data_IF_720850263258
#
_entry.id   IF_720850263258
#
_cell.length_a   1.000
_cell.length_b   1.000
_cell.length_c   1.000
_cell.angle_alpha   90.00
_cell.angle_beta   90.00
_cell.angle_gamma   90.00
#
_symmetry.space_group_name_H-M   'P 1'
#
loop_
_entity.id
_entity.type
_entity.pdbx_description
1 polymer ?
#
# COMPACT_ATOMS: atom_id res chain seq x y z
N UNK A 1 13.30 -7.83 -1.67
CA UNK A 1 12.67 -8.36 -0.48
C UNK A 1 11.87 -7.33 0.18
N UNK A 2 10.68 -6.95 0.44
CA UNK A 2 9.78 -6.08 0.79
C UNK A 2 10.00 -5.81 2.14
N UNK A 3 10.36 -4.41 2.06
CA UNK A 3 10.56 -3.86 3.72
C UNK A 3 9.25 -3.27 4.31
N UNK A 4 8.96 -4.83 4.83
CA UNK A 4 7.65 -4.39 5.81
C UNK A 4 7.60 -3.75 6.79
N UNK A 5 6.92 -2.25 6.68
CA UNK A 5 7.19 -1.04 7.26
C UNK A 5 6.28 -1.42 8.67
N UNK A 6 6.87 -1.17 9.76
CA UNK A 6 6.11 -1.70 10.66
C UNK A 6 5.28 -0.76 11.67
N UNK A 7 3.43 -1.06 12.09
CA UNK A 7 3.04 -0.66 12.07
C UNK A 7 2.88 -0.34 13.59
N UNK A 8 2.68 1.51 14.31
CA UNK A 8 2.90 1.59 16.02
C UNK A 8 1.33 0.87 16.20
N UNK A 9 1.15 1.06 17.07
CA UNK A 9 -0.10 0.55 17.89
C UNK A 9 -1.56 1.01 17.36
N UNK A 10 -1.18 2.32 17.60
CA UNK A 10 -2.54 3.56 17.44
C UNK A 10 -2.69 3.19 15.54
N UNK A 11 -1.62 2.85 14.89
CA UNK A 11 -2.30 3.11 12.96
C UNK A 11 -2.51 1.50 13.30
N UNK A 12 -2.05 0.34 14.25
CA UNK A 12 -2.48 -0.88 14.12
C UNK A 12 -4.13 -0.95 14.14
N UNK A 13 -4.70 0.06 15.39
CA UNK A 13 -5.77 -0.45 15.90
C UNK A 13 -6.60 0.77 15.09
N UNK A 14 -6.23 1.37 14.36
CA UNK A 14 -6.77 2.61 13.33
C UNK A 14 -6.99 1.43 11.88
N UNK A 15 -6.35 1.01 11.68
CA UNK A 15 -6.30 0.04 10.50
C UNK A 15 -7.34 -0.99 10.50
N UNK A 16 -6.96 -2.32 11.62
CA UNK A 16 -8.16 -2.81 12.01
C UNK A 16 -9.27 -2.29 12.66
N UNK A 17 -9.31 -1.49 12.97
CA UNK A 17 -11.05 -1.08 14.21
C UNK A 17 -11.10 -1.85 14.92
N UNK A 18 -10.57 -2.67 15.96
CA UNK A 18 -9.80 -3.29 17.08
C UNK A 18 -10.17 -2.61 17.92
N UNK A 19 -10.81 -2.79 19.18
CA UNK A 19 -10.57 -2.26 19.92
C UNK A 19 -9.40 -2.93 20.85
N UNK A 20 -8.69 -1.79 21.32
CA UNK A 20 -7.49 -2.27 22.31
C UNK A 20 -7.38 -3.75 23.03
N UNK A 21 -8.69 -3.82 24.19
CA UNK A 21 -8.78 -4.71 24.69
C UNK A 21 -8.87 -6.37 23.90
N UNK A 22 -9.65 -6.06 22.42
CA UNK A 22 -9.44 -7.59 21.69
C UNK A 22 -8.14 -7.17 21.00
N UNK A 23 -7.28 -6.96 20.78
CA UNK A 23 -5.93 -6.59 20.14
C UNK A 23 -5.28 -7.37 21.08
N UNK A 24 -5.08 -6.68 22.46
CA UNK A 24 -4.35 -7.39 23.19
C UNK A 24 -4.39 -9.10 23.47
N UNK A 25 -5.68 -9.34 23.77
CA UNK A 25 -6.16 -10.83 23.80
C UNK A 25 -5.64 -11.64 22.63
N UNK A 26 -5.18 -11.08 21.33
CA UNK A 26 -5.23 -11.44 20.15
C UNK A 26 -3.33 -12.25 20.26
N UNK A 27 -2.85 -10.80 20.81
CA UNK A 27 -1.13 -10.83 21.29
C UNK A 27 -1.05 -11.80 22.29
N UNK A 28 -1.15 -11.84 23.09
CA UNK A 28 -2.07 -12.42 24.54
C UNK A 28 -1.92 -14.11 24.39
N UNK A 29 -2.40 -14.36 23.45
CA UNK A 29 -2.81 -15.44 22.76
C UNK A 29 -2.06 -16.05 21.58
N UNK A 30 -0.98 -15.40 21.31
CA UNK A 30 0.06 -15.50 20.14
C UNK A 30 -0.56 -16.14 18.49
N UNK A 31 -1.84 -15.12 18.80
CA UNK A 31 -2.48 -14.91 17.38
C UNK A 31 -2.03 -13.82 16.64
N UNK A 32 -1.20 -12.80 17.13
CA UNK A 32 -0.68 -11.54 16.46
C UNK A 32 0.61 -11.63 17.36
N UNK A 33 1.28 -11.31 16.67
CA UNK A 33 3.04 -11.44 16.99
C UNK A 33 4.04 -9.97 16.99
N UNK A 34 3.74 -8.73 17.40
CA UNK A 34 4.22 -7.78 16.95
C UNK A 34 5.43 -7.51 17.48
N UNK A 35 6.60 -6.99 16.25
CA UNK A 35 7.92 -6.91 16.45
C UNK A 35 8.15 -5.89 18.15
N UNK A 36 9.28 -6.06 18.56
CA UNK A 36 9.48 -5.33 19.91
C UNK A 36 8.26 -5.12 20.48
N UNK A 37 7.23 -5.51 20.52
CA UNK A 37 5.60 -5.63 21.25
C UNK A 37 5.38 -4.71 21.39
N UNK A 38 5.99 -3.56 20.54
CA UNK A 38 4.73 -2.57 20.16
C UNK A 38 4.49 -2.26 18.61
N UNK A 39 5.40 -2.82 17.41
CA UNK A 39 5.20 -2.58 15.70
C UNK A 39 4.89 -3.78 15.19
N UNK A 40 3.38 -3.57 14.57
CA UNK A 40 2.51 -4.71 13.78
C UNK A 40 2.98 -4.71 12.61
N UNK A 41 3.13 -6.31 11.95
CA UNK A 41 3.32 -6.13 10.62
C UNK A 41 1.86 -6.33 10.05
N UNK A 42 2.12 -6.12 8.23
CA UNK A 42 1.35 -6.02 7.79
C UNK A 42 0.52 -7.26 8.11
N UNK A 43 1.12 -8.69 8.10
CA UNK A 43 -0.27 -9.80 8.56
C UNK A 43 -0.58 -9.80 9.44
N UNK A 44 -0.40 -9.22 10.98
CA UNK A 44 -1.01 -8.89 12.20
C UNK A 44 -2.28 -7.24 11.58
N UNK A 45 -1.86 -6.91 11.07
CA UNK A 45 -3.56 -6.13 10.19
C UNK A 45 -4.01 -7.01 9.68
N UNK A 46 -4.00 -7.78 8.83
CA UNK A 46 -4.61 -8.94 8.14
C UNK A 46 -5.50 -9.69 9.24
N UNK A 47 -4.67 -9.95 10.00
CA UNK A 47 -5.26 -11.19 11.19
C UNK A 47 -6.46 -9.84 11.70
N UNK A 48 -5.84 -9.12 12.48
CA UNK A 48 -6.74 -8.09 12.83
C UNK A 48 -7.88 -7.44 12.50
N UNK A 49 -8.21 -7.38 11.01
CA UNK A 49 -9.29 -7.49 10.52
C UNK A 49 -9.74 -8.62 10.16
N UNK A 50 -9.59 -9.26 10.19
CA UNK A 50 -10.83 -10.63 10.34
C UNK A 50 -11.03 -10.90 11.48
N UNK A 51 -10.48 -10.50 12.08
CA UNK A 51 -11.50 -10.77 13.88
C UNK A 51 -12.31 -9.80 14.37
N UNK A 52 -12.15 -8.36 13.52
CA UNK A 52 -12.95 -7.92 13.36
C UNK A 52 -14.51 -7.83 12.63
N UNK A 53 -14.18 -8.14 11.45
CA UNK A 53 -15.34 -9.04 10.84
C UNK A 53 -15.96 -9.91 11.27
N UNK A 54 -15.14 -10.88 12.01
CA UNK A 54 -15.85 -12.17 12.45
C UNK A 54 -16.61 -11.30 14.22
N UNK A 55 -16.06 -10.17 14.13
CA UNK A 55 -17.46 -9.75 15.71
C UNK A 55 -17.81 -8.73 15.21
N UNK A 56 -18.01 -8.16 14.01
CA UNK A 56 -19.10 -7.86 13.50
C UNK A 56 -20.09 -8.34 12.62
N UNK A 57 -20.14 -9.63 12.39
CA UNK A 57 -20.63 -11.06 12.50
C UNK A 57 -21.34 -11.20 13.35
N UNK A 58 -21.14 -11.20 14.75
CA UNK A 58 -22.09 -11.26 15.80
C UNK A 58 -20.94 -12.42 16.61
N UNK A 59 -19.68 -13.11 16.24
CA UNK A 59 -18.98 -13.91 17.41
C UNK A 59 -18.49 -13.62 18.29
N UNK A 60 -18.93 -13.79 19.36
CA UNK A 60 -18.06 -13.62 20.68
C UNK A 60 -16.38 -13.43 20.79
N UNK A 61 -16.18 -12.43 21.62
CA UNK A 61 -14.79 -12.38 21.34
C UNK A 61 -13.65 -13.54 21.48
N UNK A 62 -14.27 -14.04 22.43
CA UNK A 62 -13.38 -15.79 22.79
C UNK A 62 -13.57 -16.43 21.75
N UNK A 63 -14.34 -16.61 21.09
CA UNK A 63 -14.78 -17.80 20.14
C UNK A 63 -14.09 -17.37 19.26
N UNK A 64 -13.88 -15.85 18.55
CA UNK A 64 -12.94 -15.15 17.41
C UNK A 64 -11.59 -16.15 18.12
N UNK A 65 -11.34 -15.45 18.94
CA UNK A 65 -9.81 -15.31 19.31
C UNK A 65 -9.20 -17.27 19.30
N UNK A 66 -9.98 -17.93 20.04
CA UNK A 66 -9.98 -19.18 19.69
C UNK A 66 -9.79 -20.18 18.43
N UNK A 67 -10.75 -19.92 17.59
CA UNK A 67 -10.56 -19.93 16.01
C UNK A 67 -9.73 -19.56 15.33
N UNK A 68 -9.51 -18.62 15.29
CA UNK A 68 -7.89 -18.10 14.62
C UNK A 68 -6.82 -18.61 15.31
N UNK A 69 -6.46 -18.80 16.63
CA UNK A 69 -5.46 -19.93 17.12
C UNK A 69 -5.55 -20.90 16.42
N UNK A 70 -6.26 -21.77 16.73
CA UNK A 70 -7.00 -23.12 16.45
C UNK A 70 -6.50 -23.29 14.62
N UNK A 71 -6.96 -22.51 14.03
CA UNK A 71 -6.58 -21.77 12.45
C UNK A 71 -5.12 -22.32 12.47
N UNK A 72 -4.30 -21.15 12.92
CA UNK A 72 -2.84 -21.25 12.90
C UNK A 72 -2.12 -21.84 13.62
N UNK A 73 -2.54 -23.05 14.28
CA UNK A 73 -1.94 -24.19 14.73
C UNK A 73 -2.23 -25.13 13.79
N UNK A 74 -3.15 -25.32 12.83
CA UNK A 74 -3.49 -26.53 12.06
C UNK A 74 -2.82 -26.03 10.73
N UNK A 75 -2.78 -25.33 10.60
CA UNK A 75 -2.08 -24.31 9.06
C UNK A 75 -1.08 -23.97 9.06
N UNK A 76 -0.26 -23.54 10.11
CA UNK A 76 0.89 -22.76 10.51
C UNK A 76 0.85 -21.39 10.06
N UNK A 77 1.90 -20.61 10.76
CA UNK A 77 1.71 -18.93 11.06
C UNK A 77 1.64 -18.32 9.51
N UNK A 78 1.98 -18.96 8.44
CA UNK A 78 1.44 -18.17 6.91
C UNK A 78 0.55 -18.55 6.79
N UNK A 79 -0.51 -19.23 7.11
CA UNK A 79 -1.60 -19.79 6.45
C UNK A 79 -3.07 -19.07 6.46
N UNK A 80 -2.60 -17.65 7.76
CA UNK A 80 -4.17 -17.09 7.57
C UNK A 80 -4.64 -16.53 6.38
N UNK A 81 -3.43 -15.66 5.74
CA UNK A 81 -3.60 -14.94 4.16
C UNK A 81 -4.72 -16.14 2.93
N UNK A 82 -4.36 -17.93 3.55
CA UNK A 82 -5.29 -18.17 2.67
C UNK A 82 -6.44 -18.99 2.67
N UNK A 83 -7.00 -19.00 3.89
CA UNK A 83 -7.83 -19.50 4.54
C UNK A 83 -9.40 -18.43 4.67
N UNK A 84 -10.62 -19.18 4.20
CA UNK A 84 -11.58 -18.19 4.35
C UNK A 84 -12.29 -18.49 5.68
N UNK A 85 -12.69 -17.48 6.55
CA UNK A 85 -13.27 -17.73 7.55
C UNK A 85 -14.50 -17.36 7.74
N UNK A 86 -15.72 -17.74 8.39
CA UNK A 86 -17.07 -17.67 8.04
C UNK A 86 -17.63 -17.73 9.29
N UNK A 87 -18.43 -16.76 9.86
CA UNK A 87 -19.34 -17.40 11.11
C UNK A 87 -20.64 -18.00 10.44
N UNK A 88 -21.04 -19.00 11.45
CA UNK A 88 -22.09 -19.70 11.37
C UNK A 88 -22.40 -19.85 12.66
N UNK A 89 -23.95 -20.29 13.12
CA UNK A 89 -24.42 -20.43 14.03
C UNK A 89 -23.36 -19.47 15.69
N UNK A 90 -22.92 -18.65 15.72
CA UNK A 90 -22.54 -18.22 16.63
C UNK A 90 -21.16 -18.97 16.82
N UNK A 91 -20.63 -19.65 15.55
CA UNK A 91 -19.00 -20.11 15.90
C UNK A 91 -18.17 -19.88 14.18
N UNK A 92 -17.01 -20.36 14.07
CA UNK A 92 -16.85 -19.90 13.12
C UNK A 92 -15.84 -21.08 12.24
N UNK A 93 -16.34 -21.34 10.59
CA UNK A 93 -16.14 -22.46 9.97
C UNK A 93 -14.88 -21.86 9.25
N UNK A 94 -13.53 -22.58 8.89
CA UNK A 94 -12.53 -22.17 7.95
C UNK A 94 -12.52 -22.87 6.93
N UNK A 95 -12.48 -22.38 5.73
CA UNK A 95 -12.35 -23.40 4.39
C UNK A 95 -11.24 -22.93 4.06
N UNK A 96 -10.33 -23.95 3.29
CA UNK A 96 -8.85 -24.01 2.94
C UNK A 96 -9.04 -23.76 1.35
N UNK A 97 -7.81 -23.22 1.01
CA UNK A 97 -7.91 -23.38 -0.25
C UNK A 97 -8.18 -24.29 -1.42
N UNK A 98 -7.74 -26.01 -0.63
CA UNK A 98 -8.36 -26.80 -1.57
C UNK A 98 -9.87 -27.18 -1.08
N UNK A 99 -11.12 -25.99 -1.13
CA UNK A 99 -11.88 -26.47 -0.62
C UNK A 99 -12.92 -26.95 0.68
N UNK A 100 -11.72 -27.95 1.46
CA UNK A 100 -11.91 -28.37 2.94
C UNK A 100 -12.79 -27.25 3.80
N UNK A 101 -14.42 -27.28 4.41
CA UNK A 101 -14.75 -26.96 5.37
C UNK A 101 -13.76 -27.44 6.76
N UNK A 102 -13.34 -26.70 7.69
CA UNK A 102 -13.12 -27.37 8.82
C UNK A 102 -13.84 -26.00 10.22
N UNK A 103 -14.50 -26.96 11.07
CA UNK A 103 -14.89 -26.28 12.07
C UNK A 103 -13.83 -25.56 12.86
N UNK A 104 -13.20 -24.28 12.71
CA UNK A 104 -11.90 -23.39 13.34
C UNK A 104 -12.49 -23.93 15.10
N UNK A 105 -13.26 -23.72 15.81
CA UNK A 105 -13.82 -24.37 16.98
C UNK A 105 -13.11 -25.59 17.67
N UNK A 106 -12.98 -26.62 16.67
CA UNK A 106 -13.38 -28.44 17.41
C UNK A 106 -12.05 -28.79 16.15
N UNK A 107 -11.76 -28.22 14.27
CA UNK A 107 -10.51 -28.58 14.40
C UNK A 107 -11.30 -30.19 13.14
N UNK A 108 -12.13 -30.26 13.39
CA UNK A 108 -13.53 -31.47 12.20
C UNK A 108 -13.50 -30.84 10.94
N UNK A 109 -12.87 -32.11 10.13
CA UNK A 109 -13.43 -31.35 8.78
C UNK A 109 -15.03 -31.63 8.74
N UNK A 110 -15.93 -30.64 7.90
CA UNK A 110 -17.10 -30.41 7.66
C UNK A 110 -17.53 -31.19 6.33
N UNK A 111 -18.00 -32.42 6.47
CA UNK A 111 -18.67 -32.93 5.30
C UNK A 111 -19.64 -31.35 4.75
N UNK A 112 -19.84 -31.67 3.16
CA UNK A 112 -20.56 -30.45 2.81
C UNK A 112 -22.14 -30.29 2.84
N UNK A 113 -23.16 -30.52 3.79
CA UNK A 113 -24.41 -30.82 3.56
C UNK A 113 -25.47 -30.17 3.61
N UNK A 114 -24.82 -28.74 3.80
CA UNK A 114 -25.84 -27.55 3.89
C UNK A 114 -25.38 -26.37 2.98
N UNK A 115 -26.31 -26.11 1.78
CA UNK A 115 -26.09 -25.38 0.40
C UNK A 115 -26.86 -23.90 1.08
N UNK A 116 -27.63 -23.48 2.30
CA UNK A 116 -28.55 -22.74 2.97
C UNK A 116 -27.60 -21.89 3.97
N UNK A 117 -26.46 -21.12 4.07
CA UNK A 117 -25.87 -20.20 4.47
C UNK A 117 -26.24 -18.94 4.43
N UNK A 118 -26.64 -18.27 6.03
CA UNK A 118 -26.71 -16.54 5.39
C UNK A 118 -25.33 -16.43 5.24
N UNK A 119 -25.22 -14.95 4.49
CA UNK A 119 -24.25 -13.95 3.95
C UNK A 119 -22.79 -14.64 4.96
N UNK A 120 -22.18 -14.82 4.09
CA UNK A 120 -20.52 -15.52 3.47
C UNK A 120 -20.14 -13.55 4.46
N UNK A 121 -19.43 -13.89 5.49
CA UNK A 121 -17.93 -12.94 5.72
C UNK A 121 -17.17 -13.67 4.47
N UNK A 122 -17.40 -13.01 3.13
CA UNK A 122 -16.35 -12.84 2.23
C UNK A 122 -14.94 -13.11 2.97
N UNK A 123 -14.14 -13.71 2.25
CA UNK A 123 -12.16 -13.60 2.77
C UNK A 123 -12.07 -12.17 1.90
N UNK A 124 -11.82 -11.41 3.52
CA UNK A 124 -11.54 -10.19 3.06
C UNK A 124 -10.31 -10.79 2.05
N UNK A 125 -10.37 -11.16 0.48
CA UNK A 125 -9.26 -10.78 -0.56
C UNK A 125 -8.52 -10.03 0.02
N UNK A 126 -6.93 -10.63 0.45
CA UNK A 126 -6.22 -9.66 0.79
C UNK A 126 -6.39 -8.29 0.39
N UNK A 127 -7.46 -7.53 1.69
CA UNK A 127 -7.61 -6.48 1.09
C UNK A 127 -6.96 -5.49 0.44
N UNK A 128 -7.09 -5.39 -0.63
CA UNK A 128 -6.39 -5.35 -1.86
C UNK A 128 -5.48 -3.77 -1.12
N UNK A 129 -4.53 -4.14 -0.50
CA UNK A 129 -3.35 -3.32 0.40
C UNK A 129 -2.90 -2.13 -0.89
N UNK A 130 -2.20 -0.92 -0.64
CA UNK A 130 -1.80 -0.35 -1.31
C UNK A 130 -0.58 -0.57 -2.19
N UNK A 131 0.42 -1.59 -1.96
CA UNK A 131 0.99 -2.71 -2.32
C UNK A 131 -0.01 -3.37 -4.09
N UNK A 132 -1.04 -3.90 -3.87
CA UNK A 132 -1.95 -4.64 -4.37
C UNK A 132 -2.39 -3.66 -5.74
N UNK A 133 -3.01 -2.18 -5.36
CA UNK A 133 -3.68 -1.08 -6.24
C UNK A 133 -2.35 -0.95 -6.65
N UNK A 134 -1.30 -0.52 -6.20
CA UNK A 134 -0.33 -0.01 -7.22
C UNK A 134 -0.38 -0.99 -8.63
N UNK A 135 -0.08 -2.26 -8.05
CA UNK A 135 -0.08 -3.24 -8.71
C UNK A 135 -0.71 -3.32 -9.86
N UNK A 136 -1.67 -3.06 -9.30
CA UNK A 136 -3.24 -3.33 -10.60
C UNK A 136 -3.43 -1.88 -11.71
N UNK A 137 -2.48 -0.95 -11.13
CA UNK A 137 -2.65 0.39 -11.74
C UNK A 137 -1.24 0.47 -12.31
N UNK A 138 0.26 -0.14 -12.64
CA UNK A 138 0.96 -0.75 -13.29
C UNK A 138 0.48 -1.79 -14.74
N UNK A 139 -0.24 -2.51 -14.24
CA UNK A 139 -0.81 -3.26 -14.85
C UNK A 139 -1.94 -3.46 -16.05
N UNK A 140 -2.61 -1.69 -15.50
CA UNK A 140 -3.72 -1.61 -16.94
C UNK A 140 -3.45 0.05 -17.01
N UNK A 141 -1.99 0.24 -16.88
CA UNK A 141 -1.80 1.79 -17.92
C UNK A 141 -1.37 1.63 -19.23
N UNK A 142 -1.15 0.52 -19.60
CA UNK A 142 -1.35 0.27 -21.17
C UNK A 142 -2.47 0.49 -21.60
N UNK A 143 -3.69 -0.47 -21.02
CA UNK A 143 -4.77 -0.75 -21.50
C UNK A 143 -6.10 -0.82 -21.59
N UNK A 144 -5.92 0.43 -19.98
CA UNK A 144 -7.03 1.10 -19.27
C UNK A 144 -6.51 2.47 -18.39
N UNK A 145 -6.65 3.68 -18.91
CA UNK A 145 -5.66 4.16 -17.69
C UNK A 145 -6.59 5.07 -17.27
N UNK A 146 -8.01 5.17 -17.45
CA UNK A 146 -9.28 5.57 -16.11
C UNK A 146 -8.95 4.63 -15.32
N UNK A 147 -9.10 3.27 -15.55
CA UNK A 147 -8.99 2.22 -14.35
C UNK A 147 -7.60 1.74 -13.25
N UNK A 148 -6.32 2.70 -14.40
CA UNK A 148 -5.19 2.53 -13.93
C UNK A 148 -5.37 3.65 -12.83
N UNK A 149 -5.80 4.74 -13.35
CA UNK A 149 -5.99 5.88 -12.29
C UNK A 149 -6.40 5.72 -11.03
N UNK A 150 -7.65 4.90 -11.17
CA UNK A 150 -8.71 4.63 -10.10
C UNK A 150 -7.74 3.81 -9.15
N UNK A 151 -7.06 2.69 -9.91
CA UNK A 151 -6.04 2.02 -8.77
C UNK A 151 -5.24 2.40 -7.77
N UNK A 152 -4.72 3.97 -8.78
CA UNK A 152 -3.23 4.78 -8.17
C UNK A 152 -3.90 5.28 -6.91
N UNK A 153 -5.35 5.75 -7.02
CA UNK A 153 -5.77 6.40 -6.38
C UNK A 153 -6.41 6.09 -4.94
N UNK A 154 -6.59 4.45 -5.07
CA UNK A 154 -6.96 3.46 -4.07
C UNK A 154 -5.79 3.23 -3.51
N UNK A 155 -4.80 3.46 -4.13
CA UNK A 155 -3.26 2.77 -3.57
C UNK A 155 -2.93 3.65 -2.27
N UNK A 156 -3.33 5.64 -2.66
CA UNK A 156 -2.79 6.62 -2.38
C UNK A 156 -3.61 6.77 -0.95
N UNK A 157 -5.29 6.04 -1.46
CA UNK A 157 -6.02 6.25 -0.26
C UNK A 157 -6.04 5.22 0.89
N UNK A 158 -5.41 4.10 0.87
CA UNK A 158 -5.14 3.02 1.67
C UNK A 158 -3.66 3.44 2.61
N UNK A 159 -2.46 3.85 1.62
CA UNK A 159 -1.46 4.35 2.64
C UNK A 159 -0.80 5.96 1.53
N UNK A 160 -0.95 6.93 2.52
CA UNK A 160 -0.96 8.13 1.77
C UNK A 160 0.08 8.16 1.83
N UNK A 161 1.21 7.50 2.11
CA UNK A 161 3.27 7.30 2.07
C UNK A 161 3.50 6.81 0.74
N UNK A 162 2.35 5.96 -0.20
CA UNK A 162 2.82 5.20 -0.89
C UNK A 162 3.45 6.14 -2.13
N UNK A 163 4.70 6.81 -1.89
CA UNK A 163 5.32 7.35 -3.33
C UNK A 163 5.59 6.71 -4.46
N UNK A 164 5.07 5.53 -4.88
CA UNK A 164 5.42 4.93 -6.07
C UNK A 164 4.08 5.34 -6.50
N UNK A 165 2.89 5.01 -5.89
CA UNK A 165 1.70 5.50 -6.65
C UNK A 165 1.28 6.63 -7.02
N UNK A 166 1.96 7.67 -6.25
CA UNK A 166 1.98 9.47 -6.70
C UNK A 166 2.60 9.36 -7.92
N UNK A 167 3.37 9.15 -7.94
CA UNK A 167 4.70 8.99 -9.63
C UNK A 167 4.22 8.14 -10.32
N UNK A 168 3.33 7.16 -10.39
CA UNK A 168 2.45 6.55 -11.25
C UNK A 168 2.00 7.05 -11.85
N UNK A 169 0.40 8.05 -10.93
CA UNK A 169 -0.89 8.46 -11.25
C UNK A 169 -0.33 9.95 -12.07
N UNK A 170 0.46 10.59 -11.47
CA UNK A 170 0.89 11.77 -11.80
C UNK A 170 1.27 11.92 -13.26
N UNK A 171 2.78 11.03 -13.14
CA UNK A 171 2.91 10.43 -14.94
C UNK A 171 2.08 10.23 -15.91
N UNK A 172 0.86 9.61 -15.25
CA UNK A 172 -0.55 9.36 -16.30
C UNK A 172 -1.29 10.28 -16.09
N UNK A 173 -1.39 11.05 -15.62
CA UNK A 173 -2.02 12.40 -15.11
C UNK A 173 -1.20 13.27 -16.71
N UNK A 174 -0.34 13.46 -16.66
CA UNK A 174 0.31 14.22 -17.70
C UNK A 174 0.35 13.90 -18.93
N UNK A 175 0.38 12.37 -19.21
CA UNK A 175 0.65 11.72 -20.34
C UNK A 175 -1.05 12.13 -20.89
N UNK A 176 -2.37 12.26 -19.51
CA UNK A 176 -3.69 12.66 -20.63
C UNK A 176 -3.97 13.92 -20.22
N UNK A 177 -2.83 15.03 -20.06
CA UNK A 177 -2.87 16.32 -20.42
C UNK A 177 -3.60 16.97 -19.53
N UNK A 178 -3.06 16.43 -18.57
CA UNK A 178 -3.75 17.27 -16.64
C UNK A 178 -2.89 17.36 -15.45
N UNK A 179 -1.13 18.13 -16.26
CA UNK A 179 -0.84 18.00 -15.90
C UNK A 179 -0.68 19.64 -14.41
N UNK A 180 -1.41 20.25 -14.28
CA UNK A 180 -2.06 20.51 -13.25
C UNK A 180 -2.58 20.07 -12.35
N UNK A 181 -3.28 19.35 -12.04
CA UNK A 181 -3.67 17.85 -11.31
C UNK A 181 -2.25 17.21 -11.37
N UNK A 182 -1.33 16.93 -11.58
CA UNK A 182 -0.26 16.27 -11.50
C UNK A 182 0.54 17.21 -10.47
N UNK A 183 1.03 18.14 -10.75
CA UNK A 183 1.19 19.53 -9.72
C UNK A 183 0.66 19.49 -8.65
N UNK A 184 -0.21 19.39 -8.49
CA UNK A 184 -1.16 19.59 -6.85
C UNK A 184 -0.88 17.97 -6.36
N UNK A 185 -1.33 16.82 -7.15
CA UNK A 185 -1.03 15.63 -6.54
C UNK A 185 0.50 15.01 -5.72
N UNK A 186 1.53 15.93 -6.46
CA UNK A 186 3.00 16.24 -6.22
C UNK A 186 3.41 16.43 -4.97
N UNK A 187 2.33 17.70 -4.57
CA UNK A 187 2.14 18.64 -3.56
C UNK A 187 1.71 17.89 -2.55
N UNK A 188 0.44 17.56 -2.61
CA UNK A 188 -0.03 16.66 -1.58
C UNK A 188 1.02 15.18 -1.09
N UNK A 189 1.93 14.71 -1.83
CA UNK A 189 2.60 13.90 -2.14
C UNK A 189 3.81 14.33 -0.87
N UNK A 190 4.16 15.17 -0.97
CA UNK A 190 5.21 16.01 -0.30
C UNK A 190 4.49 16.62 1.41
N UNK A 191 3.50 16.64 1.18
CA UNK A 191 2.69 17.43 2.66
C UNK A 191 2.73 15.84 3.41
N UNK A 192 2.41 15.04 2.98
CA UNK A 192 2.27 13.33 3.84
C UNK A 192 3.63 12.34 4.14
N UNK A 193 4.50 12.57 2.98
CA UNK A 193 5.35 11.50 2.43
C UNK A 193 7.03 12.03 2.78
N UNK A 194 7.73 11.36 3.37
CA UNK A 194 9.19 11.47 3.44
C UNK A 194 9.31 11.96 1.69
N UNK A 195 10.09 12.76 1.49
CA UNK A 195 10.69 13.62 0.58
C UNK A 195 11.37 12.65 -0.39
N UNK A 196 10.95 12.05 -1.67
CA UNK A 196 11.56 11.36 -2.68
C UNK A 196 12.61 12.23 -3.72
N UNK A 197 13.64 12.03 -4.09
CA UNK A 197 13.84 12.63 -5.36
C UNK A 197 13.29 12.17 -6.16
N UNK A 198 12.90 11.13 -6.79
CA UNK A 198 11.57 11.01 -7.73
C UNK A 198 10.39 11.71 -7.75
N UNK A 199 9.76 11.68 -6.85
CA UNK A 199 8.64 12.94 -6.75
C UNK A 199 9.06 14.06 -6.88
N UNK A 200 10.24 14.80 -6.36
CA UNK A 200 10.44 16.36 -6.87
C UNK A 200 11.03 16.20 -8.25
N UNK A 201 11.77 15.22 -8.92
CA UNK A 201 11.72 14.67 -9.89
C UNK A 201 10.62 15.21 -10.96
N UNK A 202 9.88 13.60 -10.65
CA UNK A 202 8.21 14.13 -11.36
C UNK A 202 7.35 15.81 -12.02
N UNK A 203 7.26 15.73 -10.55
CA UNK A 203 7.13 17.63 -10.12
C UNK A 203 7.46 18.28 -10.95
N UNK A 204 8.96 18.52 -11.05
CA UNK A 204 9.42 19.49 -11.94
C UNK A 204 9.37 19.02 -13.38
N UNK A 205 9.25 17.88 -13.59
CA UNK A 205 8.84 17.58 -15.52
C UNK A 205 6.97 18.05 -15.38
N UNK A 206 6.41 17.93 -14.52
CA UNK A 206 5.12 18.09 -14.71
C UNK A 206 4.91 20.36 -14.38
N UNK A 207 5.41 20.60 -13.98
CA UNK A 207 5.55 21.84 -13.54
C UNK A 207 6.26 22.67 -14.77
N UNK A 208 7.19 21.90 -15.79
CA UNK A 208 7.70 22.06 -17.33
C UNK A 208 6.52 22.18 -17.93
N UNK A 209 5.86 21.22 -18.55
CA UNK A 209 4.34 21.23 -19.07
C UNK A 209 3.48 21.94 -19.16
N UNK A 210 3.18 22.55 -17.92
CA UNK A 210 2.35 23.66 -17.25
C UNK A 210 3.11 24.63 -17.76
N UNK A 211 4.24 25.06 -17.78
CA UNK A 211 4.82 26.44 -18.25
C UNK A 211 5.46 26.98 -17.08
N UNK A 212 5.47 26.85 -15.90
CA UNK A 212 5.95 26.99 -15.01
C UNK A 212 7.75 26.79 -14.66
N UNK A 213 8.97 27.12 -15.46
CA UNK A 213 10.32 26.87 -15.76
C UNK A 213 11.03 27.77 -14.55
N UNK A 214 10.72 28.55 -13.77
CA UNK A 214 11.62 28.60 -12.72
C UNK A 214 11.08 27.93 -11.28
N UNK A 215 10.09 27.31 -11.62
CA UNK A 215 9.49 26.54 -10.59
C UNK A 215 9.92 24.82 -10.40
N UNK A 216 10.07 24.46 -11.88
CA UNK A 216 10.66 23.72 -12.42
C UNK A 216 12.63 23.18 -12.08
N UNK A 217 12.85 24.35 -12.29
CA UNK A 217 14.19 24.56 -11.40
C UNK A 217 14.48 24.06 -10.26
N UNK A 218 13.72 24.43 -9.09
CA UNK A 218 13.33 24.25 -7.86
C UNK A 218 13.84 23.05 -7.58
N UNK A 219 13.02 22.72 -8.33
CA UNK A 219 11.94 20.93 -8.05
C UNK A 219 13.18 20.26 -8.66
N UNK A 220 13.97 20.44 -9.12
CA UNK A 220 15.18 19.52 -9.92
C UNK A 220 15.83 19.48 -9.11
N UNK A 221 16.29 20.82 -8.58
CA UNK A 221 17.42 20.85 -7.52
C UNK A 221 17.18 20.23 -6.26
N UNK A 222 15.97 20.04 -5.49
CA UNK A 222 15.27 19.29 -4.32
C UNK A 222 15.40 17.96 -4.74
N UNK A 223 15.11 17.47 -6.06
CA UNK A 223 15.76 16.34 -6.20
C UNK A 223 17.05 15.53 -6.30
N UNK A 224 18.07 16.78 -6.67
CA UNK A 224 19.26 16.12 -6.89
C UNK A 224 20.17 16.79 -5.91
N UNK A 225 19.46 17.54 -4.52
CA UNK A 225 20.03 17.53 -3.26
C UNK A 225 19.66 16.01 -2.59
N UNK A 226 18.88 15.27 -2.88
CA UNK A 226 18.62 14.27 -2.16
C UNK A 226 19.34 13.23 -2.50
N UNK A 227 19.46 13.19 -4.03
CA UNK A 227 19.79 12.12 -4.87
C UNK A 227 20.82 13.16 -6.09
N UNK A 228 22.00 13.30 -6.06
CA UNK A 228 22.98 14.15 -6.63
C UNK A 228 23.26 13.08 -7.75
N UNK A 229 23.11 11.75 -7.60
CA UNK A 229 23.22 10.77 -8.75
C UNK A 229 22.10 10.40 -9.98
N UNK A 230 21.31 11.44 -9.82
CA UNK A 230 20.18 10.77 -10.72
C UNK A 230 20.26 12.05 -12.06
N UNK A 231 20.80 10.88 -12.85
CA UNK A 231 21.17 11.34 -14.24
C UNK A 231 20.17 12.14 -14.88
N UNK A 232 18.99 11.66 -14.98
CA UNK A 232 18.02 12.17 -15.68
C UNK A 232 17.42 13.89 -15.14
N UNK A 233 17.50 13.84 -13.59
CA UNK A 233 17.37 15.01 -13.58
C UNK A 233 18.40 16.28 -13.48
N UNK A 234 19.82 15.72 -13.64
CA UNK A 234 20.79 16.40 -13.84
C UNK A 234 20.51 17.29 -15.76
N UNK A 235 20.21 16.30 -16.71
CA UNK A 235 19.91 16.09 -17.98
C UNK A 235 18.35 17.13 -18.07
N UNK A 236 17.70 16.93 -17.37
CA UNK A 236 16.43 18.18 -17.87
C UNK A 236 16.75 18.56 -17.14
N UNK A 237 17.08 19.44 -16.07
CA UNK A 237 17.45 20.56 -15.41
C UNK A 237 18.67 21.45 -16.41
N UNK A 238 19.23 20.85 -16.97
CA UNK A 238 20.62 21.22 -17.84
C UNK A 238 19.86 21.60 -18.82
N UNK A 239 18.92 21.09 -19.14
CA UNK A 239 18.50 21.55 -20.74
C UNK A 239 17.06 22.76 -20.63
N UNK A 240 16.59 22.84 -19.13
CA UNK A 240 15.87 23.66 -18.95
C UNK A 240 16.61 25.16 -18.79
N UNK A 241 17.66 25.08 -18.24
CA UNK A 241 18.49 26.09 -17.77
C UNK A 241 18.96 26.61 -19.11
N UNK A 242 19.61 26.03 -20.10
CA UNK A 242 19.79 26.69 -21.36
C UNK A 242 18.96 27.43 -22.41
N UNK A 243 17.48 27.10 -21.97
CA UNK A 243 16.40 27.54 -22.33
C UNK A 243 16.27 28.49 -21.75
N UNK A 244 16.38 28.84 -20.44
CA UNK A 244 16.19 30.07 -19.41
C UNK A 244 17.82 30.88 -19.62
N UNK A 245 18.18 31.07 -20.93
CA UNK A 245 19.75 31.44 -21.11
C UNK A 245 20.86 31.52 -19.12
N UNK A 246 20.40 30.84 -18.46
CA UNK A 246 21.36 30.19 -17.83
C UNK A 246 23.01 29.05 -18.08
N UNK A 247 23.25 29.77 -19.27
CA UNK A 247 24.11 28.88 -19.66
C UNK A 247 25.58 28.47 -18.87
N UNK A 248 25.92 28.88 -17.39
CA UNK A 248 26.57 27.96 -16.82
C UNK A 248 26.05 27.09 -15.81
N UNK A 249 24.96 27.34 -15.45
CA UNK A 249 24.40 26.36 -14.99
C UNK A 249 23.69 25.09 -15.66
N UNK A 250 23.39 25.12 -17.22
CA UNK A 250 22.84 24.22 -18.16
C UNK A 250 24.70 23.48 -18.42
N UNK A 251 25.86 24.18 -18.29
CA UNK A 251 26.90 23.41 -18.50
C UNK A 251 27.02 22.46 -17.52
N UNK A 252 26.96 23.26 -16.34
CA UNK A 252 27.63 22.31 -15.43
C UNK A 252 26.90 20.95 -15.15
N UNK A 253 25.34 20.96 -15.12
CA UNK A 253 24.50 19.66 -15.42
C UNK A 253 24.26 18.93 -15.85
N UNK A 254 24.85 18.74 -17.45
CA UNK A 254 25.06 18.12 -18.36
C UNK A 254 26.34 17.89 -18.31
N UNK A 255 27.25 18.36 -17.99
CA UNK A 255 28.36 17.79 -17.59
C UNK A 255 28.63 16.90 -16.27
N UNK A 256 28.07 17.22 -15.64
CA UNK A 256 27.23 16.09 -14.38
C UNK A 256 26.77 14.75 -14.98
N UNK A 257 26.01 15.02 -16.11
CA UNK A 257 24.95 14.15 -16.31
C UNK A 257 26.20 13.13 -17.44
N UNK A 258 26.87 13.78 -18.16
CA UNK A 258 27.92 13.11 -18.97
C UNK A 258 28.85 12.27 -17.85
N UNK A 259 29.00 13.01 -17.39
CA UNK A 259 30.27 11.53 -16.23
C UNK A 259 29.58 10.64 -15.46
N UNK A 260 28.47 10.11 -15.37
CA UNK A 260 27.65 9.04 -14.93
C UNK A 260 27.01 8.34 -16.53
N UNK A 261 27.49 8.71 -17.72
CA UNK A 261 27.33 8.10 -19.11
C UNK A 261 28.15 8.57 -19.70
N UNK A 262 29.16 7.94 -19.29
CA UNK A 262 30.33 7.97 -20.49
C UNK A 262 30.18 7.63 -21.54
#
# INVERSE_FOLDING_TARGET
MAVDAPYPLRQALRLTGLTPRLLGSLVEQGVISPRDGQHFTHQDVVVGRTAKALRDAGVPARKVVQALRNVQASLGLGALSGVRLRAHAGGVQAQTADRQRIDAHTGQALLPFDEDAPAAVQPLAPEADATYWLGQGQRLEASDSAAAEAAYRRAIALNPCCAPAYVNLGALLCETQRCEEAVALYEDALDHCEPTPLVHFNRATALEDVGRPHQAVAAYERALALDPGLADAHYNLGVLLERLGDHPGALRHLNAYRRQHP
#
